data_IF_907576185626
#
_entry.id   IF_907576185626
#
_cell.length_a   1.000
_cell.length_b   1.000
_cell.length_c   1.000
_cell.angle_alpha   90.00
_cell.angle_beta   90.00
_cell.angle_gamma   90.00
#
_symmetry.space_group_name_H-M   'P 1'
#
loop_
_entity.id
_entity.type
_entity.pdbx_description
1 polymer ?
#
# COMPACT_ATOMS: atom_id res chain seq x y z
N UNK A 1 15.75 1.22 -5.61
CA UNK A 1 15.29 0.84 -5.70
C UNK A 1 13.79 0.47 -6.48
N UNK A 2 13.68 -0.83 -7.30
CA UNK A 2 12.27 -1.07 -7.78
C UNK A 2 11.06 -0.31 -7.63
N UNK A 3 11.06 0.83 -7.83
CA UNK A 3 9.47 1.44 -7.50
C UNK A 3 7.94 1.08 -8.17
N UNK A 4 7.83 0.25 -8.84
CA UNK A 4 6.91 -0.46 -9.33
C UNK A 4 6.74 -1.83 -8.73
N UNK A 5 8.12 -3.01 -8.61
CA UNK A 5 8.06 -3.20 -7.58
C UNK A 5 7.66 -3.34 -6.28
N UNK A 6 7.80 -2.09 -5.68
CA UNK A 6 7.24 -1.28 -4.49
C UNK A 6 6.67 -0.73 -4.08
N UNK A 7 5.28 -0.70 -5.03
CA UNK A 7 3.82 -0.18 -5.36
C UNK A 7 3.26 -1.08 -5.40
N UNK A 8 1.79 -1.25 -4.65
CA UNK A 8 0.49 -2.08 -5.32
C UNK A 8 0.16 -2.20 -6.16
N UNK A 9 -0.17 -2.43 -6.57
CA UNK A 9 -1.48 -2.18 -8.32
C UNK A 9 -2.53 -0.93 -7.72
N UNK A 10 -3.05 -1.13 -6.52
CA UNK A 10 -3.91 -0.28 -5.59
C UNK A 10 -2.90 1.39 -5.37
N UNK A 11 -1.98 1.44 -5.38
CA UNK A 11 -1.48 2.58 -5.56
C UNK A 11 -0.88 2.83 -4.03
N UNK A 12 -0.84 2.11 -3.23
CA UNK A 12 0.01 1.63 -1.62
C UNK A 12 1.31 1.84 -2.10
N UNK A 13 2.34 2.53 -1.13
CA UNK A 13 3.38 2.00 -1.15
C UNK A 13 4.48 1.57 -0.68
N UNK A 14 4.89 0.49 -0.45
CA UNK A 14 5.15 -0.67 0.58
C UNK A 14 6.59 -0.25 1.36
N UNK A 15 7.52 0.75 -0.05
CA UNK A 15 8.55 1.51 1.10
C UNK A 15 8.54 2.42 2.19
N UNK A 16 7.09 3.02 2.42
CA UNK A 16 6.93 4.08 3.73
C UNK A 16 6.08 2.98 4.20
N UNK A 17 5.69 1.85 4.02
CA UNK A 17 4.76 0.73 4.75
C UNK A 17 5.90 0.38 6.60
N UNK A 18 4.74 0.72 7.65
CA UNK A 18 5.86 0.05 8.64
C UNK A 18 5.92 -0.99 8.89
N UNK A 19 5.23 -2.08 8.21
CA UNK A 19 4.99 -3.60 7.77
C UNK A 19 6.65 -3.73 7.36
N UNK A 20 6.91 -3.33 6.17
CA UNK A 20 8.28 -3.10 4.97
C UNK A 20 9.23 -2.64 5.71
N UNK A 21 9.17 -1.58 6.53
CA UNK A 21 10.38 -0.77 7.45
C UNK A 21 11.14 -2.08 8.73
N UNK A 22 9.63 -2.34 8.81
CA UNK A 22 10.05 -3.35 10.26
C UNK A 22 11.19 -4.82 9.78
N UNK A 23 11.70 -4.81 8.72
CA UNK A 23 12.31 -5.40 8.14
C UNK A 23 14.34 -5.58 8.54
N UNK A 24 14.45 -3.46 8.67
CA UNK A 24 15.57 -3.26 8.86
C UNK A 24 15.53 -3.20 10.27
N UNK A 25 14.18 -3.00 10.80
CA UNK A 25 14.29 -1.95 11.49
C UNK A 25 13.57 -2.69 13.23
N UNK A 26 14.28 -3.43 14.10
CA UNK A 26 14.26 -3.91 15.43
C UNK A 26 12.80 -3.33 15.89
N UNK A 27 13.09 -2.37 16.33
CA UNK A 27 11.49 -1.51 17.08
C UNK A 27 11.41 -1.34 16.89
N UNK A 28 10.81 -0.72 15.35
CA UNK A 28 9.32 -1.11 14.37
C UNK A 28 8.59 -2.62 14.50
N UNK A 29 9.53 -3.33 14.25
CA UNK A 29 9.35 -4.67 14.34
C UNK A 29 8.66 -5.02 15.71
N UNK A 30 9.46 -5.06 16.53
CA UNK A 30 8.26 -5.49 17.92
C UNK A 30 6.94 -4.69 17.96
N UNK A 31 6.88 -3.30 18.18
CA UNK A 31 5.83 -2.53 17.91
C UNK A 31 4.67 -3.08 16.76
N UNK A 32 5.03 -3.72 15.61
CA UNK A 32 4.55 -4.24 15.11
C UNK A 32 3.71 -5.36 15.21
N UNK A 33 4.65 -6.33 15.57
CA UNK A 33 4.39 -7.68 16.48
C UNK A 33 3.65 -7.67 17.21
N UNK A 34 3.73 -6.49 18.62
CA UNK A 34 3.04 -6.26 19.24
C UNK A 34 1.45 -5.98 18.67
N UNK A 35 1.52 -4.81 18.14
CA UNK A 35 0.18 -4.20 17.53
C UNK A 35 -0.82 -5.42 16.08
N UNK A 36 0.00 -6.09 15.66
CA UNK A 36 -0.70 -7.35 15.09
C UNK A 36 -1.19 -8.52 15.73
N UNK A 37 -0.10 -8.66 17.00
CA UNK A 37 -0.58 -9.72 17.72
C UNK A 37 0.18 -11.11 16.77
N UNK A 38 1.35 -10.63 16.36
CA UNK A 38 2.03 -11.52 15.68
C UNK A 38 3.36 -12.23 16.16
N UNK A 39 3.98 -13.51 15.98
CA UNK A 39 5.32 -13.37 16.70
C UNK A 39 6.25 -12.53 15.83
N UNK A 40 7.67 -11.67 16.77
CA UNK A 40 8.30 -10.95 15.89
C UNK A 40 8.91 -11.34 14.77
N UNK A 41 9.16 -13.20 14.51
CA UNK A 41 9.83 -12.31 12.91
C UNK A 41 8.56 -12.67 11.93
N UNK A 42 7.49 -12.64 12.47
CA UNK A 42 6.20 -12.87 11.31
C UNK A 42 6.43 -11.01 10.95
N UNK A 43 6.61 -10.31 11.37
CA UNK A 43 6.39 -9.16 11.61
C UNK A 43 7.06 -8.49 10.47
N UNK A 44 7.27 -9.27 9.44
CA UNK A 44 7.98 -8.42 8.37
C UNK A 44 7.35 -8.72 7.42
N UNK A 45 7.78 -8.22 5.86
CA UNK A 45 6.85 -8.39 4.86
C UNK A 45 7.65 -7.80 3.19
N UNK A 46 7.92 -7.91 2.53
CA UNK A 46 8.16 -8.09 1.26
C UNK A 46 7.94 -7.05 0.27
N UNK A 47 6.59 -6.95 0.46
CA UNK A 47 5.84 -6.17 -0.31
C UNK A 47 5.00 -6.22 -1.16
N UNK A 48 3.33 -5.73 -1.74
CA UNK A 48 2.64 -6.91 -1.91
C UNK A 48 2.47 -7.69 -3.64
N UNK A 49 3.63 -7.03 -4.51
CA UNK A 49 3.68 -7.67 -5.40
C UNK A 49 5.03 -9.30 -5.43
N UNK A 50 5.94 -9.00 -4.55
CA UNK A 50 6.39 -10.02 -4.10
C UNK A 50 5.63 -11.11 -3.40
N UNK A 51 4.87 -10.36 -3.30
CA UNK A 51 3.98 -11.66 -2.02
C UNK A 51 2.62 -12.17 -3.38
N UNK A 52 2.84 -11.56 -4.40
CA UNK A 52 1.46 -12.00 -5.61
C UNK A 52 -0.28 -11.41 -4.70
N UNK A 53 0.01 -10.33 -3.78
CA UNK A 53 -0.83 -10.05 -2.87
C UNK A 53 -1.11 -10.58 -1.58
N UNK A 54 -0.91 -11.79 -1.32
CA UNK A 54 -0.86 -12.94 0.26
C UNK A 54 -0.05 -12.33 0.78
N UNK A 55 0.01 -11.62 1.56
CA UNK A 55 0.64 -10.80 2.97
C UNK A 55 0.68 -11.96 4.09
N UNK A 56 1.41 -12.09 4.42
CA UNK A 56 1.94 -13.13 5.55
C UNK A 56 1.32 -12.70 6.95
N UNK A 57 1.71 -11.42 7.21
CA UNK A 57 1.45 -11.26 8.48
C UNK A 57 0.17 -9.97 8.75
N UNK A 58 -1.02 -9.99 7.25
CA UNK A 58 -2.60 -10.25 7.55
C UNK A 58 -3.18 -11.30 7.71
N UNK A 59 -2.34 -12.71 7.73
CA UNK A 59 -3.35 -13.68 7.96
C UNK A 59 -3.99 -14.10 7.26
N UNK A 60 -3.49 -13.63 5.44
CA UNK A 60 -4.45 -14.01 3.91
C UNK A 60 -3.72 -14.97 3.56
N UNK A 61 -5.11 -16.14 3.03
CA UNK A 61 -4.73 -17.36 2.37
C UNK A 61 -4.86 -16.75 1.33
N UNK A 62 -5.48 -15.58 0.47
CA UNK A 62 -5.21 -15.85 -0.80
C UNK A 62 -5.37 -14.40 -1.33
N UNK A 63 -4.93 -13.61 -2.09
CA UNK A 63 -4.55 -12.45 -2.43
C UNK A 63 -5.80 -11.30 -2.72
N UNK A 64 -5.60 -10.23 -2.24
CA UNK A 64 -6.75 -9.34 -2.52
C UNK A 64 -7.33 -8.89 -3.68
N UNK A 65 -8.59 -8.62 -3.74
CA UNK A 65 -9.63 -8.86 -4.60
C UNK A 65 -9.19 -7.74 -5.60
N UNK A 66 -8.22 -6.88 -5.23
CA UNK A 66 -7.89 -5.66 -6.38
C UNK A 66 -6.67 -6.31 -6.85
N UNK A 67 -5.82 -7.23 -6.29
CA UNK A 67 -4.68 -7.14 -6.67
C UNK A 67 -5.01 -8.90 -7.82
N UNK A 68 -5.78 -9.73 -7.48
CA UNK A 68 -6.61 -10.49 -8.33
C UNK A 68 -7.29 -9.84 -9.82
N UNK A 69 -7.98 -8.92 -9.28
CA UNK A 69 -8.45 -8.40 -10.59
C UNK A 69 -7.62 -7.83 -11.70
N UNK A 70 -6.24 -6.94 -10.86
CA UNK A 70 -5.74 -6.55 -12.08
C UNK A 70 -4.37 -7.24 -12.74
N UNK A 71 -4.15 -8.58 -11.88
CA UNK A 71 -3.35 -9.69 -12.52
C UNK A 71 -4.27 -10.33 -13.72
N UNK A 72 -5.17 -10.88 -13.68
CA UNK A 72 -6.02 -11.39 -14.61
C UNK A 72 -6.48 -10.68 -15.28
N UNK A 73 -6.42 -9.10 -15.37
CA UNK A 73 -6.33 -8.06 -16.79
C UNK A 73 -5.16 -7.76 -17.29
N UNK A 74 -3.86 -8.33 -16.67
CA UNK A 74 -2.66 -8.29 -17.48
C UNK A 74 -2.11 -6.44 -16.88
N UNK A 75 -2.54 -6.00 -15.78
CA UNK A 75 -2.50 -4.82 -16.15
C UNK A 75 -1.18 -4.62 -14.70
N UNK A 76 -0.88 -3.52 -14.65
CA UNK A 76 0.38 -3.19 -13.59
C UNK A 76 -0.43 -2.61 -12.47
N UNK A 77 -1.03 -1.43 -13.29
CA UNK A 77 -1.92 -0.79 -11.83
C UNK A 77 -3.32 -0.42 -12.65
N UNK A 78 -4.23 -0.28 -11.48
CA UNK A 78 -5.68 0.15 -11.26
C UNK A 78 -6.07 1.03 -12.19
N UNK A 79 -5.15 2.27 -12.67
CA UNK A 79 -5.42 3.22 -13.44
C UNK A 79 -5.75 2.94 -15.00
N UNK A 80 -4.88 2.28 -15.35
CA UNK A 80 -4.85 1.43 -16.47
C UNK A 80 -6.54 0.71 -17.31
N UNK A 81 -6.86 0.43 -15.96
CA UNK A 81 -7.99 0.01 -16.48
C UNK A 81 -9.48 1.00 -16.67
N UNK A 82 -10.50 0.40 -17.78
CA UNK A 82 -11.12 1.90 -18.10
C UNK A 82 -12.09 2.45 -17.09
N UNK A 83 -12.46 1.18 -16.27
CA UNK A 83 -13.64 1.38 -15.26
C UNK A 83 -12.98 1.81 -14.10
N UNK A 84 -11.82 2.33 -14.22
CA UNK A 84 -10.99 3.19 -12.91
C UNK A 84 -11.79 4.76 -12.59
N UNK A 85 -12.08 4.94 -11.82
CA UNK A 85 -12.07 4.25 -10.46
C UNK A 85 -13.00 3.17 -10.37
N UNK A 86 -13.15 2.40 -9.65
CA UNK A 86 -14.20 1.21 -9.70
C UNK A 86 -14.37 0.97 -8.13
N UNK A 87 -15.33 0.49 -7.39
CA UNK A 87 -15.91 -0.24 -6.47
C UNK A 87 -14.93 -1.45 -5.65
N UNK A 88 -13.89 -1.62 -6.29
CA UNK A 88 -13.12 -2.53 -5.65
C UNK A 88 -11.52 -1.50 -4.70
N UNK A 89 -12.09 -0.57 -5.34
CA UNK A 89 -11.33 0.59 -5.04
C UNK A 89 -11.96 1.98 -3.50
N UNK A 90 -13.36 1.48 -3.24
CA UNK A 90 -13.61 1.57 -2.13
C UNK A 90 -12.52 2.07 -0.86
N UNK A 91 -13.22 3.19 -0.38
CA UNK A 91 -12.63 3.92 1.04
C UNK A 91 -13.36 3.34 1.98
N UNK A 92 -13.27 2.44 3.30
CA UNK A 92 -14.02 2.01 4.11
C UNK A 92 -13.22 3.18 5.59
N UNK A 93 -14.24 3.61 5.75
CA UNK A 93 -13.96 4.39 6.80
C UNK A 93 -13.73 3.70 8.65
N UNK A 94 -14.07 2.39 8.43
CA UNK A 94 -13.29 1.30 9.50
C UNK A 94 -11.63 1.32 8.87
N UNK A 95 -11.14 1.09 9.98
CA UNK A 95 -9.53 1.53 9.84
C UNK A 95 -8.68 2.59 9.39
N UNK A 96 -9.26 3.20 8.59
CA UNK A 96 -8.89 4.44 8.04
C UNK A 96 -7.62 5.38 8.85
N UNK A 97 -7.53 5.35 10.23
CA UNK A 97 -6.90 5.71 10.90
C UNK A 97 -5.43 4.97 10.84
N UNK A 98 -5.63 3.53 10.47
CA UNK A 98 -4.90 2.71 10.69
C UNK A 98 -3.83 2.13 9.61
N UNK A 99 -4.56 1.96 8.34
CA UNK A 99 -4.60 1.76 6.94
C UNK A 99 -4.43 2.65 5.81
N UNK A 100 -3.25 2.90 4.87
CA UNK A 100 -3.00 3.79 3.90
C UNK A 100 -4.20 3.62 3.00
N UNK A 101 -5.46 2.79 3.08
CA UNK A 101 -6.10 2.65 2.21
C UNK A 101 -7.20 4.06 1.55
N UNK A 102 -6.98 5.01 1.71
CA UNK A 102 -7.62 6.19 1.47
C UNK A 102 -6.58 7.25 0.84
N UNK A 103 -5.54 6.70 0.56
CA UNK A 103 -4.50 7.21 -0.16
C UNK A 103 -4.31 6.43 -1.75
N UNK A 104 -4.84 5.36 -1.69
CA UNK A 104 -4.73 4.20 -2.93
C UNK A 104 -5.24 5.18 -3.43
N UNK A 105 -6.62 5.86 -4.10
CA UNK A 105 -7.19 6.20 -5.52
C UNK A 105 -6.24 7.76 -5.68
N UNK A 106 -5.98 8.47 -4.69
CA UNK A 106 -5.29 9.84 -5.11
C UNK A 106 -3.93 9.05 -5.48
N UNK A 107 -3.04 8.04 -5.10
CA UNK A 107 -1.32 7.90 -5.35
C UNK A 107 -1.73 7.04 -6.53
N UNK A 108 -2.80 6.38 -6.86
CA UNK A 108 -3.12 5.75 -8.67
C UNK A 108 -3.44 7.27 -9.75
N UNK A 109 -3.56 8.31 -8.85
CA UNK A 109 -4.28 9.61 -9.71
C UNK A 109 -3.04 10.74 -10.61
N UNK A 110 -1.70 10.43 -9.14
CA UNK A 110 -0.49 11.03 -8.94
C UNK A 110 0.54 10.42 -10.11
N UNK A 111 0.47 9.05 -10.16
CA UNK A 111 1.02 7.57 -10.74
C UNK A 111 0.95 7.70 -12.21
N UNK A 112 -0.35 8.52 -12.57
CA UNK A 112 -1.09 8.27 -14.15
C UNK A 112 -0.50 9.80 -14.73
N UNK A 113 -0.74 10.50 -13.58
CA UNK A 113 -0.02 12.28 -14.12
C UNK A 113 1.38 12.33 -14.10
N UNK A 114 2.50 11.82 -13.10
CA UNK A 114 3.58 12.14 -12.74
C UNK A 114 4.57 10.45 -13.59
N UNK A 115 4.04 9.63 -13.58
CA UNK A 115 5.11 8.57 -13.59
C UNK A 115 5.47 8.41 -12.29
N UNK A 116 5.55 6.45 -12.00
CA UNK A 116 6.38 6.15 -10.69
C UNK A 116 7.34 6.92 -10.14
N UNK A 117 8.73 6.89 -10.94
CA UNK A 117 9.76 7.35 -10.29
C UNK A 117 9.35 8.83 -9.43
N UNK A 118 8.39 9.68 -10.55
CA UNK A 118 8.31 11.10 -9.70
C UNK A 118 7.85 11.40 -8.58
N UNK A 119 6.51 10.48 -8.69
CA UNK A 119 5.96 9.79 -7.74
C UNK A 119 6.62 9.91 -6.19
N UNK A 120 6.82 8.65 -6.44
CA UNK A 120 7.84 7.76 -5.39
C UNK A 120 8.96 8.84 -4.79
N UNK A 121 9.38 9.40 -5.27
CA UNK A 121 10.43 10.50 -4.70
C UNK A 121 9.81 11.90 -4.78
N UNK A 122 8.91 12.36 -4.77
CA UNK A 122 8.42 13.84 -4.48
C UNK A 122 7.27 13.58 -3.79
N UNK A 123 6.09 12.93 -3.80
CA UNK A 123 4.60 12.93 -3.77
C UNK A 123 4.44 11.32 -2.62
N UNK A 124 5.30 10.40 -2.81
CA UNK A 124 4.77 9.31 -2.06
C UNK A 124 4.46 9.32 0.00
N UNK A 125 5.74 9.98 0.30
CA UNK A 125 6.08 10.26 1.48
C UNK A 125 5.25 11.49 1.88
N UNK A 126 4.86 12.97 1.25
CA UNK A 126 3.88 14.08 2.11
C UNK A 126 3.09 13.60 1.53
N UNK A 127 1.81 12.53 0.88
CA UNK A 127 0.80 12.14 0.41
C UNK A 127 0.39 11.65 1.55
N UNK A 128 1.38 10.65 2.28
CA UNK A 128 1.63 9.90 3.76
C UNK A 128 1.12 10.92 4.51
N UNK A 129 2.12 11.80 4.73
CA UNK A 129 2.17 12.45 5.84
C UNK A 129 0.99 13.67 6.20
N UNK A 130 0.71 14.31 5.23
CA UNK A 130 -0.78 14.80 5.09
C UNK A 130 -1.57 14.13 5.27
N UNK A 131 -1.82 12.89 5.05
CA UNK A 131 -3.19 11.99 5.44
C UNK A 131 -3.30 11.14 6.91
N UNK A 132 -1.99 11.06 7.55
CA UNK A 132 -1.88 11.22 9.05
C UNK A 132 -1.80 11.66 10.24
N UNK A 133 -0.98 12.87 9.72
CA UNK A 133 -0.70 13.93 10.81
C UNK A 133 -0.82 15.41 10.21
N UNK A 134 -1.28 16.17 9.45
CA UNK A 134 -1.91 17.23 9.12
C UNK A 134 -3.58 17.88 9.64
N UNK A 135 -3.80 18.44 9.91
CA UNK A 135 -5.16 18.74 10.58
C UNK A 135 -5.84 18.92 9.10
N UNK A 136 -7.50 19.06 9.19
CA UNK A 136 -7.98 19.13 8.04
C UNK A 136 -8.27 20.96 8.07
N UNK A 137 -8.15 21.71 7.02
CA UNK A 137 -8.32 23.07 6.62
C UNK A 137 -9.71 23.01 5.54
N UNK A 138 -10.08 24.17 6.16
CA UNK A 138 -11.26 24.76 5.13
C UNK A 138 -11.01 25.92 4.28
#
# INVERSE_FOLDING_TARGET
>A
MDYLQMTGPCGIDCFNCVLYLANSNKKLRKAVAEKMQLPEHEAVCNGCRAHGGIIPALKRTEPCQVFQCISQKGFKFCFECSDFPCDRLHLYADMASQRPLNTKVFNLCLIKKLGIEKWALQKAKSVRETYFKEKFHL
#
